data_IF_493091794186
#
_entry.id   IF_493091794186
#
_cell.length_a   1.000
_cell.length_b   1.000
_cell.length_c   1.000
_cell.angle_alpha   90.00
_cell.angle_beta   90.00
_cell.angle_gamma   90.00
#
_symmetry.space_group_name_H-M   'P 1'
#
loop_
_entity.id
_entity.type
_entity.pdbx_description
1 polymer ?
#
# COMPACT_ATOMS: atom_id res chain seq x y z
N UNK A 1 -1.21 1.35 -5.87
CA UNK A 1 -2.30 0.15 -6.03
C UNK A 1 -3.55 1.62 -6.02
N UNK A 2 -4.53 1.25 -4.98
CA UNK A 2 -5.55 2.07 -5.31
C UNK A 2 -5.51 3.49 -5.27
N UNK A 3 -4.40 4.00 -4.04
CA UNK A 3 -4.35 5.41 -3.78
C UNK A 3 -3.75 6.31 -5.25
N UNK A 4 -2.38 5.82 -5.86
CA UNK A 4 -1.83 6.47 -6.62
C UNK A 4 -2.38 6.17 -7.68
N UNK A 5 -2.81 4.70 -8.35
CA UNK A 5 -2.94 4.53 -9.67
C UNK A 5 -4.31 3.60 -9.92
N UNK A 6 -5.21 3.85 -8.83
CA UNK A 6 -6.48 3.39 -9.13
C UNK A 6 -6.78 2.24 -9.50
N UNK A 7 -6.15 0.81 -9.17
CA UNK A 7 -6.22 -0.13 -9.17
C UNK A 7 -6.91 -0.98 -7.57
N UNK A 8 -7.50 -1.80 -7.84
CA UNK A 8 -7.43 -2.70 -6.89
C UNK A 8 -8.05 -4.44 -7.42
N UNK A 9 -6.22 -4.69 -6.61
CA UNK A 9 -5.99 -6.65 -7.41
C UNK A 9 -7.30 -7.58 -6.45
N UNK A 10 -8.61 -7.84 -7.08
CA UNK A 10 -9.28 -8.51 -6.50
C UNK A 10 -9.04 -9.90 -5.60
N UNK A 11 -7.75 -10.83 -5.82
CA UNK A 11 -7.27 -11.83 -5.70
C UNK A 11 -6.21 -11.56 -5.09
N UNK A 12 -5.58 -11.15 -4.55
CA UNK A 12 -4.47 -11.07 -3.94
C UNK A 12 -4.41 -11.66 -2.31
N UNK A 13 -3.80 -12.89 -2.85
CA UNK A 13 -3.53 -13.88 -1.92
C UNK A 13 -1.84 -14.02 -2.65
N UNK A 14 -1.28 -14.96 -1.32
CA UNK A 14 0.18 -15.08 -1.20
C UNK A 14 0.59 -16.17 -2.23
N UNK A 15 -0.34 -16.72 -3.21
CA UNK A 15 -0.07 -17.75 -4.34
C UNK A 15 0.27 -17.05 -4.98
N UNK A 16 -0.60 -15.78 -5.92
CA UNK A 16 -0.32 -14.55 -6.79
C UNK A 16 0.82 -13.98 -6.56
N UNK A 17 1.41 -14.08 -6.12
CA UNK A 17 2.86 -12.88 -5.13
C UNK A 17 3.87 -13.98 -5.15
N UNK A 18 5.01 -13.74 -6.02
CA UNK A 18 6.54 -14.02 -5.98
C UNK A 18 7.38 -13.08 -5.26
N UNK A 19 8.21 -13.39 -4.59
CA UNK A 19 9.95 -12.72 -4.71
C UNK A 19 10.84 -13.42 -5.46
N UNK A 20 11.28 -12.84 -6.49
CA UNK A 20 12.68 -13.35 -7.02
C UNK A 20 13.74 -12.68 -6.88
N UNK A 21 14.95 -13.31 -5.63
CA UNK A 21 15.75 -13.07 -5.83
C UNK A 21 16.73 -13.28 -6.75
N UNK A 22 17.66 -12.46 -7.41
CA UNK A 22 18.33 -12.87 -8.62
C UNK A 22 19.33 -13.02 -7.79
N UNK A 23 19.48 -14.73 -7.38
CA UNK A 23 20.97 -15.52 -6.96
C UNK A 23 21.88 -15.99 -7.69
N UNK A 24 22.08 -15.59 -8.42
CA UNK A 24 23.36 -16.37 -9.48
C UNK A 24 23.71 -17.45 -9.15
N UNK A 25 23.06 -18.56 -9.33
CA UNK A 25 23.76 -19.55 -9.37
C UNK A 25 23.33 -21.00 -10.81
N UNK A 26 22.52 -20.48 -11.49
CA UNK A 26 22.03 -21.05 -12.81
C UNK A 26 22.22 -20.39 -14.07
N UNK A 27 23.51 -20.50 -14.63
CA UNK A 27 24.22 -20.36 -15.88
C UNK A 27 23.09 -20.72 -16.79
N UNK A 28 22.38 -19.71 -17.35
CA UNK A 28 21.49 -19.90 -18.22
C UNK A 28 21.91 -19.44 -19.63
N UNK A 29 22.50 -19.86 -20.99
CA UNK A 29 23.75 -18.98 -21.72
C UNK A 29 22.55 -17.97 -22.81
N UNK A 30 23.50 -16.54 -22.78
CA UNK A 30 22.87 -15.86 -22.96
C UNK A 30 22.38 -14.40 -22.46
N UNK A 31 22.32 -14.46 -20.80
CA UNK A 31 22.11 -13.66 -20.23
C UNK A 31 23.34 -12.64 -19.40
N UNK A 32 23.90 -11.28 -19.67
CA UNK A 32 24.65 -10.65 -19.21
C UNK A 32 25.03 -10.28 -17.51
N UNK A 33 26.29 -10.74 -16.88
CA UNK A 33 26.04 -10.84 -15.85
C UNK A 33 26.35 -9.84 -14.67
N UNK A 34 26.07 -9.80 -13.66
CA UNK A 34 26.47 -8.84 -12.20
C UNK A 34 27.39 -9.60 -11.79
N UNK A 35 28.20 -7.78 -11.28
CA UNK A 35 29.23 -8.52 -10.51
C UNK A 35 29.61 -9.01 -8.99
N UNK A 36 30.26 -9.61 -8.54
CA UNK A 36 30.19 -10.67 -7.46
C UNK A 36 29.86 -9.85 -6.01
N UNK A 37 29.17 -11.10 -5.23
CA UNK A 37 28.56 -10.34 -4.16
C UNK A 37 29.52 -9.53 -2.57
N UNK A 38 29.38 -8.69 -2.71
CA UNK A 38 29.18 -8.27 -1.19
C UNK A 38 28.64 -9.15 -0.14
N UNK A 39 29.38 -8.88 1.40
CA UNK A 39 29.55 -9.62 2.13
C UNK A 39 27.73 -9.94 2.80
N UNK A 40 27.17 -10.80 3.63
CA UNK A 40 26.11 -11.07 3.79
C UNK A 40 25.67 -9.96 4.94
N UNK A 41 26.98 -9.59 5.73
CA UNK A 41 26.77 -8.39 6.86
C UNK A 41 25.76 -7.25 6.21
N UNK A 42 26.34 -6.59 4.73
CA UNK A 42 26.20 -5.45 4.03
C UNK A 42 25.01 -5.37 3.84
N UNK A 43 24.21 -7.42 3.59
CA UNK A 43 23.08 -6.77 3.00
C UNK A 43 21.89 -6.98 4.13
N UNK A 44 22.41 -7.71 5.00
CA UNK A 44 21.43 -7.68 6.55
C UNK A 44 21.61 -6.26 6.95
N UNK A 45 22.83 -5.24 6.83
CA UNK A 45 22.29 -3.56 7.01
C UNK A 45 21.91 -2.86 6.39
N UNK A 46 21.67 -3.62 5.08
CA UNK A 46 20.60 -2.52 4.24
C UNK A 46 19.09 -2.93 4.23
N UNK A 47 18.93 -4.43 4.65
CA UNK A 47 17.76 -4.88 4.90
C UNK A 47 16.91 -4.05 6.19
N UNK A 48 18.00 -3.68 7.18
CA UNK A 48 17.80 -3.12 8.26
C UNK A 48 17.18 -1.54 8.08
N UNK A 49 17.68 -0.83 7.04
CA UNK A 49 17.91 0.46 6.51
C UNK A 49 16.96 0.45 5.66
N UNK A 50 16.59 -0.63 5.25
CA UNK A 50 15.11 -0.10 4.24
C UNK A 50 14.00 -0.29 5.23
N UNK A 51 14.08 -1.25 6.32
CA UNK A 51 12.99 -1.69 6.91
C UNK A 51 12.89 -0.21 8.28
N UNK A 52 13.75 0.26 8.34
CA UNK A 52 13.88 1.93 8.95
C UNK A 52 13.52 2.82 8.52
N UNK A 53 12.98 2.89 7.04
CA UNK A 53 12.03 3.82 6.13
C UNK A 53 12.96 4.69 5.18
N UNK A 54 14.29 4.82 5.30
CA UNK A 54 14.94 5.28 4.29
C UNK A 54 15.11 5.32 2.84
N UNK A 55 13.83 4.67 2.32
CA UNK A 55 13.87 4.22 1.10
C UNK A 55 12.32 5.13 0.90
N UNK A 56 12.20 6.52 0.43
CA UNK A 56 10.56 7.21 0.34
C UNK A 56 10.43 6.39 -1.48
N UNK A 57 8.95 5.43 -1.47
CA UNK A 57 8.36 5.15 -2.86
C UNK A 57 8.44 4.31 -3.55
N UNK A 58 8.05 3.09 -3.31
CA UNK A 58 7.93 1.47 -4.12
C UNK A 58 7.58 2.34 -5.44
N UNK A 59 8.03 2.28 -6.65
CA UNK A 59 7.96 2.82 -8.10
C UNK A 59 7.83 1.10 -8.24
N UNK A 60 6.51 0.85 -8.91
CA UNK A 60 6.00 -0.13 -9.76
C UNK A 60 6.85 0.28 -11.34
N UNK A 61 7.60 -0.39 -11.30
CA UNK A 61 8.00 -0.04 -13.03
C UNK A 61 8.60 -1.60 -13.41
N UNK A 62 8.11 -2.07 -15.05
CA UNK A 62 8.24 -3.07 -15.62
C UNK A 62 9.59 -2.59 -16.54
N UNK A 63 11.09 -2.97 -15.94
CA UNK A 63 12.37 -2.85 -16.69
C UNK A 63 13.02 -4.11 -16.54
N UNK A 64 13.66 -4.10 -17.99
CA UNK A 64 14.74 -5.22 -18.30
C UNK A 64 15.87 -4.34 -17.79
N UNK A 65 15.58 -3.94 -16.96
CA UNK A 65 17.09 -2.66 -16.73
C UNK A 65 18.10 -3.71 -16.30
N UNK A 66 19.37 -3.45 -17.00
CA UNK A 66 20.42 -3.91 -16.12
C UNK A 66 21.03 -3.82 -15.21
N UNK A 67 20.95 -2.37 -14.73
CA UNK A 67 21.43 -1.75 -13.44
C UNK A 67 20.19 -1.83 -11.98
N UNK A 68 19.47 -2.78 -12.27
CA UNK A 68 18.49 -3.74 -11.10
C UNK A 68 18.43 -5.10 -11.26
N UNK A 69 19.57 -5.61 -12.16
CA UNK A 69 19.77 -6.90 -11.80
C UNK A 69 19.90 -7.90 -10.47
N UNK A 70 19.89 -7.48 -9.74
CA UNK A 70 20.47 -7.50 -8.00
C UNK A 70 19.33 -7.42 -7.39
N UNK A 71 18.42 -6.70 -7.26
CA UNK A 71 17.43 -6.39 -6.82
C UNK A 71 16.42 -7.45 -6.92
N UNK A 72 15.48 -7.46 -6.06
CA UNK A 72 14.56 -8.51 -5.44
C UNK A 72 13.34 -8.12 -5.73
N UNK A 73 13.09 -8.85 -6.94
CA UNK A 73 11.76 -8.32 -7.74
C UNK A 73 10.03 -9.01 -7.27
N UNK A 74 9.47 -8.18 -6.86
CA UNK A 74 8.35 -8.90 -6.78
C UNK A 74 7.71 -9.03 -8.50
N UNK A 75 7.12 -10.12 -8.10
CA UNK A 75 6.56 -10.66 -9.62
C UNK A 75 4.90 -11.27 -9.26
N UNK A 76 3.65 -10.49 -9.81
CA UNK A 76 2.64 -10.85 -9.61
C UNK A 76 2.07 -11.33 -10.85
N UNK A 77 1.46 -12.36 -10.50
CA UNK A 77 0.84 -14.01 -11.53
C UNK A 77 -0.02 -13.53 -12.17
N UNK A 78 -1.25 -13.55 -11.56
CA UNK A 78 -3.00 -13.44 -11.60
C UNK A 78 -2.92 -12.20 -11.63
N UNK A 79 -3.19 -11.13 -12.56
CA UNK A 79 -3.70 -10.28 -12.85
C UNK A 79 -5.28 -10.10 -13.35
N UNK A 80 -5.66 -11.05 -13.18
CA UNK A 80 -7.21 -11.65 -13.69
C UNK A 80 -8.48 -10.73 -13.39
N UNK A 81 -8.35 -10.52 -12.01
CA UNK A 81 -9.55 -9.95 -10.81
C UNK A 81 -8.75 -8.22 -10.93
N UNK A 82 -8.23 -7.61 -11.45
CA UNK A 82 -7.78 -6.20 -11.61
C UNK A 82 -9.51 -5.47 -11.60
N UNK A 83 -10.04 -4.68 -10.95
CA UNK A 83 -10.90 -3.79 -11.06
C UNK A 83 -10.26 -2.07 -10.39
N UNK A 84 -10.73 -1.14 -11.58
CA UNK A 84 -10.76 0.06 -11.44
C UNK A 84 -11.95 0.81 -10.44
N UNK A 85 -11.73 1.74 -9.56
CA UNK A 85 -12.70 2.39 -8.85
C UNK A 85 -13.82 3.47 -10.13
N UNK A 86 -14.73 3.86 -9.81
CA UNK A 86 -14.67 4.51 -10.43
C UNK A 86 -14.53 5.99 -9.92
N UNK A 87 -14.70 7.28 -10.54
CA UNK A 87 -14.13 8.82 -9.74
C UNK A 87 -14.48 9.00 -8.31
N UNK A 88 -15.42 9.23 -8.41
CA UNK A 88 -16.44 9.25 -7.09
C UNK A 88 -15.74 8.73 -6.06
N UNK A 89 -16.38 7.01 -6.39
CA UNK A 89 -15.75 6.03 -5.34
C UNK A 89 -14.73 6.55 -4.60
N UNK A 90 -13.27 6.69 -5.77
CA UNK A 90 -12.35 7.11 -5.30
C UNK A 90 -11.57 8.09 -4.52
N UNK A 91 -12.39 9.31 -4.75
CA UNK A 91 -12.46 10.51 -4.32
C UNK A 91 -12.88 10.60 -2.70
N UNK A 92 -14.47 9.92 -3.03
CA UNK A 92 -14.90 8.89 -1.16
C UNK A 92 -14.29 8.71 -0.29
N UNK A 93 -13.65 7.43 -1.11
CA UNK A 93 -12.40 6.68 -0.35
C UNK A 93 -11.10 7.62 0.23
N UNK A 94 -10.42 8.32 -0.71
CA UNK A 94 -9.62 9.30 -0.21
C UNK A 94 -9.63 10.16 0.94
N UNK A 95 -11.20 10.91 0.70
CA UNK A 95 -11.87 11.67 2.15
C UNK A 95 -11.80 10.51 3.00
N UNK A 96 -12.43 9.53 3.18
CA UNK A 96 -12.79 8.87 4.72
C UNK A 96 -11.69 8.31 4.93
N UNK A 97 -10.32 8.12 4.06
CA UNK A 97 -8.91 7.76 4.48
C UNK A 97 -8.02 8.80 5.48
N UNK A 98 -8.00 9.90 4.14
CA UNK A 98 -7.55 11.25 4.99
C UNK A 98 -8.17 11.21 6.24
N UNK A 99 -9.63 11.89 6.57
CA UNK A 99 -10.06 11.52 7.77
C UNK A 99 -9.86 10.68 9.64
N UNK A 100 -9.53 9.62 9.00
CA UNK A 100 -9.50 8.77 9.68
C UNK A 100 -7.95 9.01 10.12
N UNK A 101 -6.85 9.32 9.16
CA UNK A 101 -5.29 9.58 9.50
C UNK A 101 -5.24 10.83 10.56
N UNK A 102 -5.81 12.62 9.93
CA UNK A 102 -6.34 13.64 10.70
C UNK A 102 -6.88 13.09 11.91
N UNK A 103 -7.41 12.03 12.51
CA UNK A 103 -8.35 11.82 13.73
C UNK A 103 -9.37 12.35 13.89
N UNK A 104 -10.30 12.49 12.34
CA UNK A 104 -11.59 13.43 12.62
C UNK A 104 -12.20 12.22 12.42
N UNK A 105 -12.08 11.31 13.39
CA UNK A 105 -13.15 10.27 13.26
C UNK A 105 -14.69 9.97 13.52
N UNK A 106 -15.30 11.29 14.07
CA UNK A 106 -16.85 11.49 13.40
C UNK A 106 -16.80 11.75 12.47
N UNK A 107 -16.22 12.97 11.51
CA UNK A 107 -16.51 13.05 10.42
C UNK A 107 -16.11 12.06 9.41
N UNK A 108 -15.23 10.49 9.86
CA UNK A 108 -15.05 9.55 9.12
C UNK A 108 -16.56 8.79 9.51
N UNK A 109 -17.24 8.92 10.54
CA UNK A 109 -18.58 8.38 10.38
C UNK A 109 -19.60 8.79 9.41
N UNK A 110 -19.23 10.00 9.32
CA UNK A 110 -20.46 10.97 8.43
C UNK A 110 -19.99 10.75 7.23
N UNK A 111 -18.36 10.89 6.77
CA UNK A 111 -18.45 10.11 5.23
C UNK A 111 -18.97 8.52 4.98
N UNK A 112 -19.13 7.84 5.69
CA UNK A 112 -19.51 6.55 5.68
C UNK A 112 -20.95 5.96 5.36
N UNK A 113 -21.73 7.11 6.18
CA UNK A 113 -22.99 7.17 6.45
C UNK A 113 -23.08 7.95 5.13
N UNK A 114 -22.69 8.90 4.33
CA UNK A 114 -23.04 9.69 3.31
C UNK A 114 -22.80 8.97 2.13
N UNK A 115 -22.15 7.77 1.79
CA UNK A 115 -21.64 6.92 0.92
C UNK A 115 -22.25 5.77 1.13
N UNK A 116 -23.13 4.97 2.02
CA UNK A 116 -23.64 3.90 2.66
C UNK A 116 -24.38 3.79 1.67
N UNK A 117 -25.02 2.86 0.65
CA UNK A 117 -26.49 2.55 0.17
C UNK A 117 -27.08 2.18 0.97
N UNK A 118 -27.04 2.09 2.51
CA UNK A 118 -28.17 1.66 3.13
C UNK A 118 -28.25 2.80 4.29
N UNK A 119 -27.79 3.57 3.96
CA UNK A 119 -27.64 4.46 5.11
C UNK A 119 -29.01 5.28 5.34
N UNK A 120 -29.92 5.33 5.05
CA UNK A 120 -31.06 5.11 5.53
C UNK A 120 -31.52 4.17 6.83
N UNK A 121 -30.77 2.83 6.61
CA UNK A 121 -31.31 1.86 7.90
C UNK A 121 -30.39 2.28 9.30
N UNK A 122 -29.68 3.54 9.20
CA UNK A 122 -29.27 3.93 10.66
C UNK A 122 -30.38 4.85 11.18
N UNK A 123 -30.29 3.91 12.24
CA UNK A 123 -31.59 4.60 13.33
C UNK A 123 -31.21 5.59 14.01
N UNK A 124 -29.37 5.56 14.53
CA UNK A 124 -29.29 7.16 14.69
C UNK A 124 -27.63 7.11 14.24
N UNK A 125 -27.75 8.40 13.46
CA UNK A 125 -26.57 8.73 13.04
C UNK A 125 -25.52 9.25 13.57
N UNK A 126 -25.80 10.10 14.73
CA UNK A 126 -24.94 10.47 15.64
C UNK A 126 -24.29 9.96 16.35
N UNK A 127 -25.45 8.64 16.80
CA UNK A 127 -24.45 7.82 18.00
C UNK A 127 -23.64 7.34 17.38
N UNK A 128 -23.88 6.50 15.48
CA UNK A 128 -22.92 5.68 14.95
C UNK A 128 -21.48 6.86 14.65
N UNK A 129 -21.67 8.43 14.37
CA UNK A 129 -20.49 8.97 14.43
C UNK A 129 -19.65 9.14 15.45
N UNK A 130 -20.47 9.03 16.39
CA UNK A 130 -19.70 9.14 18.05
C UNK A 130 -18.79 7.77 18.34
N UNK A 131 -19.24 6.30 17.85
CA UNK A 131 -18.47 5.09 18.25
C UNK A 131 -17.56 4.88 16.88
N UNK A 132 -17.85 5.68 15.95
CA UNK A 132 -16.41 5.41 14.63
C UNK A 132 -15.51 6.54 15.40
N UNK A 133 -15.95 7.52 16.33
CA UNK A 133 -14.61 8.57 16.52
C UNK A 133 -14.08 7.57 17.76
N UNK A 134 -14.34 7.14 18.49
CA UNK A 134 -13.74 6.43 19.71
C UNK A 134 -13.11 5.32 18.96
N UNK A 135 -13.54 4.48 17.97
CA UNK A 135 -12.86 3.26 17.03
C UNK A 135 -11.70 4.19 16.46
N UNK A 136 -11.70 5.32 16.16
CA UNK A 136 -10.35 5.91 15.03
C UNK A 136 -9.49 6.25 16.36
N UNK A 137 -10.24 6.86 17.73
CA UNK A 137 -9.19 7.41 18.79
C UNK A 137 -8.34 6.30 18.94
N UNK A 138 -9.18 5.48 19.56
CA UNK A 138 -8.25 3.72 19.99
C UNK A 138 -7.38 3.24 18.78
N UNK A 139 -7.81 2.99 17.74
CA UNK A 139 -7.17 2.56 16.53
C UNK A 139 -5.44 3.20 16.33
N UNK A 140 -5.88 4.64 16.42
CA UNK A 140 -4.74 5.55 16.24
C UNK A 140 -3.64 5.56 17.86
N UNK A 141 -3.93 5.15 18.64
CA UNK A 141 -3.50 5.02 20.05
C UNK A 141 -2.67 4.15 19.67
N UNK A 142 -3.33 2.44 19.17
CA UNK A 142 -2.53 1.35 19.74
C UNK A 142 -1.65 0.97 18.90
N UNK A 143 -1.80 1.63 17.55
CA UNK A 143 -1.37 1.25 16.21
C UNK A 143 -0.57 2.86 15.55
N UNK A 144 0.43 2.92 15.13
CA UNK A 144 1.60 3.75 14.66
C UNK A 144 1.11 3.87 12.95
N UNK A 145 -0.14 4.16 12.84
CA UNK A 145 -0.40 4.80 10.99
C UNK A 145 0.02 6.19 11.16
N UNK A 146 1.13 6.95 11.64
CA UNK A 146 1.68 7.96 11.78
C UNK A 146 2.55 7.95 10.55
N UNK A 147 3.32 6.46 9.78
CA UNK A 147 3.75 6.35 8.74
C UNK A 147 3.30 6.65 7.65
N UNK A 148 2.03 6.59 7.67
CA UNK A 148 1.21 6.49 6.19
C UNK A 148 0.24 7.86 6.04
N UNK A 149 0.47 8.43 7.25
CA UNK A 149 -0.09 10.13 6.99
C UNK A 149 0.90 11.25 6.19
N UNK A 150 2.34 10.85 6.08
CA UNK A 150 3.01 11.14 5.26
C UNK A 150 3.03 11.34 3.71
N UNK A 151 2.89 9.85 3.28
CA UNK A 151 2.31 9.88 1.89
C UNK A 151 1.37 10.02 1.08
N UNK A 152 -0.09 10.52 2.64
CA UNK A 152 -1.34 11.11 1.94
C UNK A 152 -1.04 12.23 1.76
N UNK A 153 -0.31 13.06 2.60
CA UNK A 153 0.07 14.54 2.66
C UNK A 153 0.90 15.11 1.28
N UNK A 154 1.48 14.03 0.60
CA UNK A 154 2.22 14.92 -0.11
C UNK A 154 1.72 14.03 -1.64
N UNK A 155 0.57 13.78 -1.74
CA UNK A 155 -0.54 13.28 -2.79
C UNK A 155 -1.11 14.44 -3.63
N UNK A 156 -0.68 15.43 -2.44
CA UNK A 156 -1.40 16.97 -2.74
C UNK A 156 -0.84 17.58 -4.37
N UNK A 157 -0.42 17.17 -4.84
CA UNK A 157 -0.06 17.73 -6.46
C UNK A 157 -0.18 16.65 -7.65
#
# INVERSE_FOLDING_TARGET
MIFVDNFVHGDLHPGNILIRFNDDQEKLPGVHNAPPRESLLARFVEVVRDLTGWRDVPRVRFTDSPDLADEPTLVMLDTGIVVSETEKNLRNLKALFRAIIEKQGYKAGELLLTHAENSRNCVDPHQFCLQVDELVKKAMKEKSLRSVGFFFLNLKQ
#
